data_IF_980126816864
#
_entry.id   IF_980126816864
#
_cell.length_a   1.000
_cell.length_b   1.000
_cell.length_c   1.000
_cell.angle_alpha   90.00
_cell.angle_beta   90.00
_cell.angle_gamma   90.00
#
_symmetry.space_group_name_H-M   'P 1'
#
loop_
_entity.id
_entity.type
_entity.pdbx_description
1 polymer ?
#
# COMPACT_ATOMS: atom_id res chain seq x y z
N UNK A 1 0.55 17.48 2.26
CA UNK A 1 1.30 16.00 1.83
C UNK A 1 0.39 15.78 0.71
N UNK A 2 -1.35 15.48 1.02
CA UNK A 2 -1.49 14.72 0.02
C UNK A 2 -2.35 15.82 -1.60
N UNK A 3 -2.27 16.93 -1.37
CA UNK A 3 -2.86 18.26 -2.32
C UNK A 3 -1.51 18.47 -3.20
N UNK A 4 -0.37 18.29 -2.54
CA UNK A 4 1.16 18.36 -3.07
C UNK A 4 1.49 17.22 -4.19
N UNK A 5 1.21 15.85 -3.68
CA UNK A 5 1.74 14.62 -4.14
C UNK A 5 0.80 14.37 -5.45
N UNK A 6 -0.07 14.42 -5.36
CA UNK A 6 -1.54 13.98 -6.55
C UNK A 6 -1.38 14.67 -7.67
N UNK A 7 -1.21 16.07 -7.28
CA UNK A 7 -1.09 16.75 -8.99
C UNK A 7 -0.07 16.42 -9.89
N UNK A 8 1.23 16.31 -9.06
CA UNK A 8 2.63 15.52 -9.71
C UNK A 8 2.69 14.47 -9.75
N UNK A 9 1.91 13.61 -9.36
CA UNK A 9 1.85 11.93 -9.59
C UNK A 9 1.18 12.14 -11.16
N UNK A 10 -0.18 12.63 -10.78
CA UNK A 10 -0.97 12.60 -12.13
C UNK A 10 -0.46 12.67 -13.51
N UNK A 11 0.26 13.86 -13.05
CA UNK A 11 1.00 14.42 -14.05
C UNK A 11 2.40 13.61 -15.18
N UNK A 12 3.25 12.93 -14.29
CA UNK A 12 4.47 12.25 -13.85
C UNK A 12 4.21 10.80 -14.37
N UNK A 13 3.35 9.90 -13.58
CA UNK A 13 2.92 8.98 -13.45
C UNK A 13 1.43 8.26 -14.28
N UNK A 14 0.66 9.50 -14.85
CA UNK A 14 -0.63 9.12 -15.03
C UNK A 14 -1.33 8.91 -13.88
N UNK A 15 -3.41 8.61 -13.96
CA UNK A 15 -4.11 8.34 -13.36
C UNK A 15 -3.97 6.62 -12.89
N UNK A 16 -3.66 5.95 -13.49
CA UNK A 16 -3.51 4.34 -12.94
C UNK A 16 -2.49 4.31 -11.73
N UNK A 17 -1.75 5.31 -11.54
CA UNK A 17 -0.72 5.60 -10.88
C UNK A 17 -1.53 5.26 -9.08
N UNK A 18 -2.48 5.84 -9.28
CA UNK A 18 -3.35 6.04 -7.89
C UNK A 18 -3.80 4.61 -7.88
N UNK A 19 -4.25 3.53 -8.22
CA UNK A 19 -4.69 1.94 -7.91
C UNK A 19 -3.77 1.62 -7.47
N UNK A 20 -1.99 1.92 -7.04
CA UNK A 20 -1.54 1.47 -5.70
C UNK A 20 -2.08 1.65 -4.54
N UNK A 21 -1.97 0.46 -3.97
CA UNK A 21 -2.58 0.90 -2.38
C UNK A 21 -2.18 1.73 -1.58
N UNK A 22 -0.73 2.07 -1.60
CA UNK A 22 0.13 3.41 -1.20
C UNK A 22 -0.60 4.53 -1.43
N UNK A 23 -0.82 5.22 -2.76
CA UNK A 23 -1.35 5.87 -2.94
C UNK A 23 -2.78 5.94 -2.76
N UNK A 24 -3.56 4.94 -2.62
CA UNK A 24 -5.28 4.98 -1.98
C UNK A 24 -4.89 5.17 -0.47
N UNK A 25 -4.16 4.88 0.47
CA UNK A 25 -3.78 5.14 1.82
C UNK A 25 -3.24 6.62 1.76
N UNK A 26 -2.62 6.85 1.16
CA UNK A 26 -2.05 8.69 1.28
C UNK A 26 -3.64 9.33 1.35
N UNK A 27 -4.38 9.19 -0.04
CA UNK A 27 -5.57 10.02 -0.15
C UNK A 27 -6.80 9.88 1.51
N UNK A 28 -6.68 8.07 1.13
CA UNK A 28 -8.10 7.62 2.00
C UNK A 28 -7.26 7.67 3.83
N UNK A 29 -6.10 8.85 4.23
CA UNK A 29 -6.11 8.31 5.38
C UNK A 29 -6.05 9.80 5.54
N UNK A 30 -5.92 10.67 4.21
CA UNK A 30 -5.66 12.34 5.00
C UNK A 30 -7.38 12.69 4.80
N UNK A 31 -8.52 12.01 4.14
CA UNK A 31 -10.37 11.69 4.55
C UNK A 31 -10.70 11.43 5.90
N UNK A 32 -9.78 10.27 6.29
CA UNK A 32 -9.88 9.78 7.46
C UNK A 32 -9.40 10.61 8.73
N UNK A 33 -7.99 11.54 8.31
CA UNK A 33 -7.71 12.62 9.60
C UNK A 33 -8.76 13.82 9.55
N UNK A 34 -9.43 14.27 7.94
CA UNK A 34 -10.57 15.12 8.32
C UNK A 34 -11.53 14.94 8.96
N UNK A 35 -12.11 14.05 8.79
CA UNK A 35 -13.44 13.12 9.48
C UNK A 35 -13.23 12.49 10.61
N UNK A 36 -12.20 12.22 11.15
CA UNK A 36 -11.87 11.57 11.92
C UNK A 36 -12.54 10.34 12.21
N UNK A 37 -12.31 9.74 11.14
CA UNK A 37 -13.14 7.98 10.89
C UNK A 37 -12.42 7.09 11.28
N UNK A 38 -13.14 6.43 12.22
CA UNK A 38 -12.30 5.08 13.45
C UNK A 38 -12.10 4.32 11.96
N UNK A 39 -12.80 4.20 11.33
CA UNK A 39 -13.43 3.04 10.20
C UNK A 39 -12.03 3.25 9.34
N UNK A 40 -12.13 4.30 8.57
CA UNK A 40 -11.44 4.64 7.13
C UNK A 40 -9.83 4.63 8.04
N UNK A 41 -9.42 5.07 9.19
CA UNK A 41 -8.21 5.07 9.83
C UNK A 41 -8.11 3.28 9.62
N UNK A 42 -8.84 2.66 10.34
CA UNK A 42 -8.34 1.39 11.00
C UNK A 42 -8.35 0.29 9.36
N UNK A 43 -9.29 0.56 8.34
CA UNK A 43 -9.22 0.28 7.02
C UNK A 43 -7.52 0.11 6.47
N UNK A 44 -7.03 1.55 6.40
CA UNK A 44 -5.84 1.90 5.90
C UNK A 44 -4.62 1.15 6.52
N UNK A 45 -4.67 1.05 8.40
CA UNK A 45 -3.56 0.70 9.03
C UNK A 45 -4.16 -0.97 8.68
N UNK A 46 -4.71 -1.40 8.89
CA UNK A 46 -4.99 -2.85 8.18
C UNK A 46 -4.78 -3.17 6.58
N UNK A 47 -4.53 -2.61 5.90
CA UNK A 47 -4.32 -2.76 4.74
C UNK A 47 -3.12 -2.63 3.90
N UNK A 48 -2.35 -1.21 4.95
CA UNK A 48 -0.84 -0.76 4.74
C UNK A 48 0.05 -0.64 5.29
N UNK A 49 -0.21 -1.19 6.91
CA UNK A 49 0.86 -1.12 8.09
C UNK A 49 1.88 -2.01 7.46
N UNK A 50 1.48 -3.33 7.67
CA UNK A 50 2.75 -4.42 7.20
C UNK A 50 3.96 -3.93 5.85
N UNK A 51 3.06 -3.45 4.78
CA UNK A 51 4.17 -3.68 3.44
C UNK A 51 4.85 -1.98 3.72
N UNK A 52 4.10 -0.92 4.54
CA UNK A 52 4.73 0.46 4.94
C UNK A 52 5.74 0.19 5.96
N UNK A 53 5.65 -0.69 6.78
CA UNK A 53 7.00 -0.83 7.30
C UNK A 53 8.14 -2.03 6.66
N UNK A 54 7.54 -2.77 6.19
CA UNK A 54 8.59 -3.41 4.86
C UNK A 54 9.21 -2.67 4.05
N UNK A 55 8.06 -1.50 3.86
CA UNK A 55 9.50 -0.81 2.60
C UNK A 55 9.73 0.29 3.62
N UNK A 56 9.54 0.59 4.94
CA UNK A 56 10.80 1.41 5.32
C UNK A 56 11.78 0.88 5.90
N UNK A 57 12.09 -0.87 6.35
CA UNK A 57 13.16 -1.42 6.38
C UNK A 57 14.00 -1.59 5.48
N UNK A 58 13.22 -1.73 3.90
CA UNK A 58 13.82 -1.83 2.57
C UNK A 58 15.07 -0.88 2.28
N UNK A 59 13.87 0.38 2.76
CA UNK A 59 15.17 1.77 2.77
C UNK A 59 15.89 2.24 3.04
N UNK A 60 15.97 2.17 4.68
CA UNK A 60 16.70 2.47 5.26
C UNK A 60 18.07 1.53 5.33
N UNK A 61 17.74 0.22 5.16
CA UNK A 61 18.49 -1.00 5.17
C UNK A 61 19.57 -0.57 3.63
N UNK A 62 18.90 -0.50 2.83
CA UNK A 62 19.45 0.09 1.53
C UNK A 62 20.20 1.41 1.39
N UNK A 63 19.70 2.37 2.55
CA UNK A 63 20.65 3.83 2.54
C UNK A 63 21.88 3.73 3.11
N UNK A 64 21.77 3.12 4.44
CA UNK A 64 22.43 3.39 5.48
C UNK A 64 23.60 2.01 5.46
N UNK A 65 23.09 1.05 5.06
CA UNK A 65 23.97 -0.56 4.54
C UNK A 65 24.15 -1.01 3.21
N UNK A 66 23.52 -0.50 1.92
CA UNK A 66 24.07 -1.18 0.80
C UNK A 66 22.94 -2.56 1.03
N UNK A 67 22.27 -3.15 1.76
CA UNK A 67 21.70 -3.93 1.66
C UNK A 67 20.07 -3.82 1.55
N UNK A 68 19.77 -4.82 -0.01
CA UNK A 68 18.57 -5.21 -0.21
C UNK A 68 17.39 -6.58 0.49
N UNK A 69 17.16 -5.69 1.12
CA UNK A 69 15.79 -6.57 1.80
C UNK A 69 14.80 -6.93 1.00
N UNK A 70 14.02 -6.03 0.50
CA UNK A 70 12.64 -6.44 -0.72
C UNK A 70 13.04 -5.41 -1.73
N UNK A 71 12.04 -5.77 -2.74
CA UNK A 71 11.95 -4.88 -4.26
C UNK A 71 11.23 -3.60 -3.67
N UNK A 72 10.14 -3.39 -2.51
CA UNK A 72 9.17 -2.51 -2.81
C UNK A 72 9.94 -1.52 -2.93
N UNK A 73 11.19 -0.91 -1.91
CA UNK A 73 11.71 0.26 -1.70
C UNK A 73 12.86 0.58 -2.90
N UNK A 74 12.75 -0.26 -4.00
CA UNK A 74 13.53 -0.30 -5.04
C UNK A 74 13.92 0.83 -5.83
N UNK A 75 12.69 1.52 -6.44
CA UNK A 75 11.92 2.42 -7.57
C UNK A 75 13.10 4.35 -6.54
N UNK A 76 13.26 3.83 -5.32
CA UNK A 76 13.75 5.13 -4.67
C UNK A 76 15.29 5.25 -5.16
N UNK A 77 16.26 4.34 -5.46
CA UNK A 77 17.77 4.17 -5.89
C UNK A 77 17.45 3.98 -7.50
N UNK A 78 16.35 4.02 -8.29
CA UNK A 78 16.59 4.07 -9.81
C UNK A 78 17.21 5.84 -10.10
N UNK A 79 18.13 5.85 -10.58
CA UNK A 79 19.22 6.91 -11.60
C UNK A 79 17.35 7.30 -12.49
N UNK A 80 16.77 6.37 -13.22
CA UNK A 80 15.97 6.85 -14.17
C UNK A 80 15.25 7.97 -13.47
N UNK A 81 14.54 7.92 -12.47
CA UNK A 81 13.39 8.64 -11.49
C UNK A 81 14.12 9.83 -10.85
N UNK A 82 13.56 11.27 -11.26
CA UNK A 82 14.41 12.32 -10.49
C UNK A 82 14.48 12.29 -9.32
N UNK A 83 15.60 12.55 -8.12
CA UNK A 83 15.53 12.67 -7.02
C UNK A 83 14.31 13.26 -6.32
N UNK A 84 13.82 14.55 -7.16
CA UNK A 84 12.87 15.33 -6.22
C UNK A 84 11.58 14.75 -6.26
N UNK A 85 11.07 13.96 -7.38
CA UNK A 85 9.96 12.99 -7.57
C UNK A 85 10.40 11.98 -6.84
N UNK A 86 11.06 11.06 -6.43
CA UNK A 86 11.49 10.04 -5.64
C UNK A 86 11.30 10.17 -4.11
N UNK A 87 11.65 11.84 -3.56
CA UNK A 87 11.27 12.70 -2.65
C UNK A 87 9.95 11.98 -2.16
N UNK A 88 8.73 12.75 -2.92
CA UNK A 88 7.45 12.62 -2.81
C UNK A 88 7.10 11.26 -2.43
N UNK A 89 7.45 10.30 -2.73
CA UNK A 89 7.34 8.72 -2.39
C UNK A 89 7.96 8.56 -0.33
N UNK A 90 8.45 9.72 -0.38
CA UNK A 90 8.77 9.55 1.14
C UNK A 90 8.08 9.60 2.83
N UNK A 91 6.48 9.63 1.75
CA UNK A 91 5.32 9.48 2.25
C UNK A 91 5.47 8.15 3.27
N UNK A 92 5.69 7.38 2.85
CA UNK A 92 5.95 6.08 3.35
C UNK A 92 6.46 6.02 4.83
N UNK A 93 7.08 7.21 5.36
CA UNK A 93 8.06 7.06 6.17
C UNK A 93 7.08 7.38 7.22
N UNK A 94 6.33 9.07 7.57
CA UNK A 94 5.38 9.05 8.34
C UNK A 94 4.24 8.12 8.40
N UNK A 95 3.92 7.65 7.25
CA UNK A 95 2.74 6.55 7.01
C UNK A 95 2.00 5.87 8.73
N UNK A 96 2.85 5.07 8.86
CA UNK A 96 2.88 3.98 9.76
C UNK A 96 2.67 4.55 10.84
N UNK A 97 3.47 5.39 11.21
CA UNK A 97 3.35 6.16 12.73
C UNK A 97 1.76 7.06 12.61
N UNK A 98 1.18 7.81 11.82
CA UNK A 98 0.43 8.04 11.80
C UNK A 98 -0.88 7.50 11.33
N UNK A 99 -0.82 6.60 10.72
CA UNK A 99 -1.80 5.31 10.74
C UNK A 99 -2.02 4.50 11.97
N UNK A 100 -0.66 4.66 12.96
CA UNK A 100 -0.86 4.15 14.63
C UNK A 100 -1.87 4.55 15.38
N UNK A 101 -1.31 6.35 15.10
CA UNK A 101 -2.17 7.31 16.35
C UNK A 101 -3.28 7.36 16.13
N UNK A 102 -3.25 7.36 14.61
CA UNK A 102 -5.25 7.54 14.38
C UNK A 102 -5.57 6.50 15.04
N UNK A 103 -5.80 4.86 14.66
CA UNK A 103 -6.07 3.61 15.30
C UNK A 103 -6.34 3.89 17.02
N UNK A 104 -4.90 4.44 17.67
CA UNK A 104 -5.06 4.84 19.01
C UNK A 104 -5.95 5.85 19.60
N UNK A 105 -6.02 6.91 18.32
CA UNK A 105 -6.78 8.12 19.04
C UNK A 105 -8.70 7.75 18.64
N UNK A 106 -8.40 7.33 17.49
CA UNK A 106 -9.88 7.32 16.89
C UNK A 106 -10.72 5.67 17.55
N UNK A 107 -9.61 4.75 18.18
CA UNK A 107 -10.14 3.22 18.57
C UNK A 107 -9.71 2.88 17.24
N UNK A 108 -9.88 1.05 17.39
CA UNK A 108 -9.88 0.11 16.04
C UNK A 108 -11.22 -0.15 16.24
N UNK A 109 -11.52 -0.22 14.42
CA UNK A 109 -12.77 -0.94 14.39
C UNK A 109 -12.70 -2.24 13.46
N UNK A 110 -13.35 -3.32 14.40
CA UNK A 110 -13.18 -4.79 13.78
C UNK A 110 -13.95 -4.60 12.12
N UNK A 111 -14.80 -3.64 11.87
CA UNK A 111 -15.42 -4.14 10.36
C UNK A 111 -14.09 -3.68 9.32
N UNK A 112 -12.96 -3.10 9.88
CA UNK A 112 -11.93 -2.90 8.81
C UNK A 112 -11.29 -3.97 8.33
N UNK A 113 -11.39 -5.26 8.54
CA UNK A 113 -10.91 -6.45 7.73
C UNK A 113 -11.91 -6.56 6.78
N UNK A 114 -13.15 -6.59 7.02
CA UNK A 114 -14.08 -7.10 5.82
C UNK A 114 -14.17 -5.79 4.79
N UNK A 115 -14.12 -4.66 4.92
CA UNK A 115 -14.28 -3.11 4.24
C UNK A 115 -12.96 -3.21 3.49
N UNK A 116 -11.77 -3.41 4.37
CA UNK A 116 -10.42 -3.17 3.37
C UNK A 116 -10.10 -4.72 2.15
N UNK A 117 -10.73 -5.81 2.58
CA UNK A 117 -10.57 -6.78 1.81
C UNK A 117 -11.79 -6.56 0.75
N UNK A 118 -12.76 -6.29 0.86
CA UNK A 118 -13.92 -5.53 -0.16
C UNK A 118 -13.13 -4.50 -0.96
N UNK A 119 -12.71 -3.65 -0.52
CA UNK A 119 -11.62 -2.62 -1.32
C UNK A 119 -10.74 -3.06 -2.05
N UNK A 120 -9.70 -3.98 -1.66
CA UNK A 120 -9.34 -4.38 -2.71
C UNK A 120 -9.28 -5.49 -3.62
N UNK A 121 -10.08 -6.49 -3.26
CA UNK A 121 -10.87 -6.63 -4.43
C UNK A 121 -11.24 -6.43 -5.82
N UNK A 122 -11.95 -5.40 -5.42
CA UNK A 122 -11.94 -4.01 -6.08
C UNK A 122 -10.83 -3.48 -7.13
N UNK A 123 -9.62 -3.21 -6.44
CA UNK A 123 -8.87 -2.85 -6.74
C UNK A 123 -8.09 -3.49 -7.70
N UNK A 124 -7.79 -4.45 -7.29
CA UNK A 124 -6.99 -5.93 -7.73
C UNK A 124 -8.23 -5.95 -9.48
N UNK A 125 -9.11 -6.35 -9.12
CA UNK A 125 -9.39 -6.42 -10.28
C UNK A 125 -9.66 -5.37 -11.39
N UNK A 126 -9.75 -4.20 -10.61
CA UNK A 126 -9.84 -2.75 -11.84
C UNK A 126 -7.94 -2.68 -12.14
N UNK A 127 -7.48 -2.90 -11.56
CA UNK A 127 -5.95 -3.17 -11.70
C UNK A 127 -5.46 -4.08 -12.86
N UNK A 128 -6.31 -5.24 -12.79
CA UNK A 128 -6.01 -6.24 -13.54
C UNK A 128 -6.95 -5.92 -15.09
N UNK A 129 -8.05 -5.26 -15.26
CA UNK A 129 -8.16 -5.20 -16.27
C UNK A 129 -8.04 -3.99 -16.98
N UNK A 130 -7.48 -2.89 -16.59
CA UNK A 130 -6.86 -1.55 -17.05
C UNK A 130 -5.56 -0.88 -17.19
N UNK A 131 -4.57 -1.96 -16.63
CA UNK A 131 -3.18 -1.68 -16.30
C UNK A 131 -2.32 -2.29 -17.19
N UNK A 132 -1.12 -1.84 -17.98
CA UNK A 132 -0.42 -2.73 -18.50
C UNK A 132 0.35 -3.70 -17.51
N UNK A 133 0.29 -5.15 -17.90
CA UNK A 133 0.71 -5.88 -16.55
C UNK A 133 2.53 -5.61 -16.50
N UNK A 134 3.32 -5.23 -17.25
CA UNK A 134 4.71 -4.71 -17.26
C UNK A 134 4.66 -3.43 -15.72
N UNK A 135 3.75 -2.83 -15.37
CA UNK A 135 3.77 -2.02 -13.92
C UNK A 135 3.63 -2.83 -13.13
N UNK A 136 3.19 -3.87 -12.96
CA UNK A 136 2.58 -4.79 -12.14
C UNK A 136 2.19 -4.43 -10.90
N UNK A 137 1.37 -3.14 -10.79
CA UNK A 137 0.18 -2.53 -9.85
C UNK A 137 -0.08 -3.86 -8.47
N UNK A 138 0.62 -3.43 -7.12
CA UNK A 138 0.05 -4.16 -6.34
C UNK A 138 0.26 -5.90 -6.46
N UNK A 139 1.29 -6.15 -7.24
CA UNK A 139 1.80 -7.67 -7.65
C UNK A 139 0.81 -8.13 -8.24
N UNK A 140 -0.44 -7.58 -8.90
CA UNK A 140 -1.42 -8.17 -9.65
C UNK A 140 -0.75 -9.42 -10.54
N UNK A 141 -0.16 -8.63 -11.42
CA UNK A 141 0.47 -9.83 -12.53
C UNK A 141 1.58 -10.91 -11.95
N UNK A 142 2.58 -10.94 -11.00
CA UNK A 142 3.08 -11.79 -10.52
C UNK A 142 3.91 -11.08 -8.81
N UNK A 143 4.58 -11.88 -8.42
CA UNK A 143 6.27 -11.45 -7.35
C UNK A 143 6.56 -10.56 -7.87
N UNK A 144 6.88 -9.29 -7.03
CA UNK A 144 8.30 -8.78 -7.62
C UNK A 144 7.79 -7.65 -8.22
N UNK A 145 9.11 -7.69 -9.42
CA UNK A 145 8.45 -6.52 -10.67
C UNK A 145 8.62 -6.57 -11.88
N UNK A 146 8.03 -8.37 -11.74
CA UNK A 146 8.04 -8.15 -13.24
C UNK A 146 6.81 -9.39 -13.39
N UNK A 147 5.96 -9.21 -14.19
CA UNK A 147 4.85 -10.45 -14.63
C UNK A 147 5.24 -11.69 -14.21
N UNK A 148 4.38 -12.81 -13.78
CA UNK A 148 5.20 -14.06 -14.05
C UNK A 148 4.11 -14.57 -15.10
N UNK A 149 4.87 -15.52 -15.53
CA UNK A 149 4.52 -16.73 -16.64
C UNK A 149 4.10 -18.09 -16.34
N UNK A 150 4.23 -18.66 -15.15
CA UNK A 150 3.95 -19.70 -14.94
C UNK A 150 2.21 -20.19 -14.72
N UNK A 151 1.60 -19.61 -14.36
CA UNK A 151 -0.14 -19.50 -14.19
C UNK A 151 -0.58 -18.87 -14.60
N UNK A 152 -1.63 -19.38 -15.36
CA UNK A 152 -2.53 -18.66 -16.36
C UNK A 152 -2.75 -17.20 -15.71
N UNK A 153 -2.96 -15.96 -16.04
CA UNK A 153 -3.10 -14.51 -15.42
C UNK A 153 -4.34 -14.48 -14.76
N UNK A 154 -5.78 -14.89 -15.08
CA UNK A 154 -6.58 -15.51 -14.00
C UNK A 154 -6.80 -16.05 -13.22
N UNK A 155 -5.67 -17.67 -12.76
CA UNK A 155 -5.41 -17.96 -11.89
C UNK A 155 -4.82 -17.49 -11.31
N UNK A 156 -3.67 -16.53 -11.69
CA UNK A 156 -2.52 -15.86 -10.84
C UNK A 156 -3.78 -14.82 -10.12
N UNK A 157 -4.44 -14.15 -10.60
CA UNK A 157 -5.25 -12.99 -9.98
C UNK A 157 -6.55 -13.82 -8.74
N UNK A 158 -6.97 -14.37 -9.07
CA UNK A 158 -7.86 -15.15 -8.26
C UNK A 158 -6.68 -15.77 -6.62
N UNK A 159 -5.66 -16.02 -7.12
CA UNK A 159 -4.54 -16.31 -5.78
C UNK A 159 -4.50 -14.68 -4.93
N UNK A 160 -4.62 -14.03 -6.17
CA UNK A 160 -3.69 -12.99 -5.00
C UNK A 160 -5.18 -12.02 -4.20
N UNK A 161 -6.50 -12.69 -5.12
CA UNK A 161 -7.39 -11.90 -3.97
C UNK A 161 -7.94 -13.17 -2.84
N UNK A 162 -7.04 -13.86 -2.73
CA UNK A 162 -7.23 -14.92 -1.23
C UNK A 162 -5.74 -14.61 -0.77
N UNK A 163 -4.69 -14.91 -1.20
CA UNK A 163 -3.39 -14.87 -0.25
C UNK A 163 -2.91 -13.07 0.33
N UNK A 164 -3.56 -12.57 -0.68
CA UNK A 164 -2.93 -10.87 -0.09
C UNK A 164 -3.48 -10.54 1.14
N UNK A 165 -5.12 -10.72 0.96
CA UNK A 165 -5.56 -10.43 2.44
C UNK A 165 -5.31 -11.57 3.44
N UNK A 166 -5.05 -12.56 3.07
CA UNK A 166 -4.46 -13.35 4.27
C UNK A 166 -3.50 -13.34 4.70
N UNK A 167 -2.78 -13.12 4.22
CA UNK A 167 -0.90 -12.76 4.63
C UNK A 167 -0.93 -11.56 5.05
N UNK A 168 -1.45 -9.85 4.91
CA UNK A 168 -1.29 -8.98 5.03
C UNK A 168 -2.37 -8.47 5.92
N UNK A 169 -3.66 -8.43 5.45
CA UNK A 169 -4.66 -7.88 6.43
C UNK A 169 -5.58 -8.95 7.47
N UNK A 170 -5.13 -10.52 7.40
CA UNK A 170 -5.14 -11.12 8.70
C UNK A 170 -4.40 -10.76 9.90
N UNK A 171 -3.20 -10.83 9.63
CA UNK A 171 -2.24 -10.83 10.73
C UNK A 171 -2.58 -9.69 11.34
N UNK A 172 -2.58 -8.27 10.67
CA UNK A 172 -2.81 -6.75 11.03
C UNK A 172 -3.83 -6.84 11.22
N UNK A 173 -5.05 -7.12 10.99
CA UNK A 173 -6.21 -7.15 12.22
C UNK A 173 -6.00 -7.73 13.20
N UNK A 174 -5.85 -8.62 13.63
CA UNK A 174 -5.34 -9.53 14.77
C UNK A 174 -4.39 -8.77 15.84
N UNK A 175 -3.07 -8.23 15.55
CA UNK A 175 -2.58 -7.74 16.11
C UNK A 175 -3.00 -6.34 16.58
N UNK A 176 -3.77 -5.30 15.63
CA UNK A 176 -4.34 -4.30 15.83
C UNK A 176 -5.28 -4.13 16.78
N UNK A 177 -5.96 -5.45 16.76
CA UNK A 177 -7.26 -5.40 17.63
C UNK A 177 -6.74 -6.15 18.75
N UNK A 178 -5.89 -6.56 19.19
CA UNK A 178 -5.08 -6.82 20.35
C UNK A 178 -4.27 -5.76 21.03
N UNK A 179 -4.18 -4.86 20.48
CA UNK A 179 -3.40 -3.71 20.77
C UNK A 179 -3.97 -2.68 21.20
N UNK A 180 -4.83 -2.39 20.37
CA UNK A 180 -6.41 -1.45 20.03
C UNK A 180 -7.91 -1.61 20.44
N UNK A 181 -8.38 -3.11 20.57
CA UNK A 181 -9.74 -3.58 20.58
C UNK A 181 -9.42 -3.08 21.93
N UNK A 182 -11.35 -2.81 22.37
CA UNK A 182 -11.79 -2.45 23.84
C UNK A 182 -12.66 -3.67 23.60
#
# INVERSE_FOLDING_TARGET
MVAAILPVYLVHYGPANFLWFSDIALVVTGIALWYESRLLASMMAVGVLLPELLWNVSFFSRLLAGVRVSGLADYMFDPAIPRWIRALSLFHIPMPIVLLWMVHTFGYDPRALPSQTALAWVVFAVTYAVTDPRENINWVFGPGGRPQQRLSPRLYLALVLIVFPLIVYVPTHFLLRALFGA
#
